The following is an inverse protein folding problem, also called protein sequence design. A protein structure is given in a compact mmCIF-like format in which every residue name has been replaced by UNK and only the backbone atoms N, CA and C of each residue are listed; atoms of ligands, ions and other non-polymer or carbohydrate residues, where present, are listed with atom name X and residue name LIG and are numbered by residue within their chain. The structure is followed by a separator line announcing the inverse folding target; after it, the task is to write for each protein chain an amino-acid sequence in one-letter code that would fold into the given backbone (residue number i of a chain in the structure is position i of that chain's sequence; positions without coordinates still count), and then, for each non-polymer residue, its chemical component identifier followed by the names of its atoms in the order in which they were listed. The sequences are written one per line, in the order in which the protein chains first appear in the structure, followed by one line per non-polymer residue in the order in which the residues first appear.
data_IF_819448399033
#
_entry.id   IF_819448399033
#
_cell.length_a   1.000
_cell.length_b   1.000
_cell.length_c   1.000
_cell.angle_alpha   90.00
_cell.angle_beta   90.00
_cell.angle_gamma   90.00
#
_symmetry.space_group_name_H-M   'P 1'
#
loop_
_entity.id
_entity.type
_entity.pdbx_description
1 polymer ?
#
# COMPACT_ATOMS: atom_id res chain seq x y z
N UNK A 1 6.43 -15.06 5.20
CA UNK A 1 5.99 -14.46 6.25
C UNK A 1 5.83 -12.93 6.84
N UNK A 2 4.62 -13.00 6.95
CA UNK A 2 4.81 -10.62 7.43
C UNK A 2 3.67 -10.47 8.05
N UNK A 3 3.41 -9.14 8.55
CA UNK A 3 2.61 -8.66 9.79
C UNK A 3 1.46 -9.01 9.59
N UNK A 4 0.24 -9.08 10.01
CA UNK A 4 -0.93 -8.70 9.83
C UNK A 4 -1.59 -7.21 9.16
N UNK A 5 -2.27 -7.16 8.02
CA UNK A 5 -2.48 -6.13 7.48
C UNK A 5 -3.92 -5.97 7.72
N UNK A 6 -4.80 -6.84 8.19
CA UNK A 6 -6.29 -6.26 8.84
C UNK A 6 -6.40 -4.96 9.36
N UNK A 7 -7.31 -4.15 9.13
CA UNK A 7 -7.56 -2.44 9.37
C UNK A 7 -5.93 -2.04 8.49
N UNK A 8 -5.63 -2.07 7.37
CA UNK A 8 -4.22 -1.16 6.93
C UNK A 8 -4.47 0.17 7.07
N UNK A 9 -5.54 0.29 6.01
CA UNK A 9 -6.27 1.86 6.05
C UNK A 9 -6.69 2.42 6.62
N UNK A 10 -6.79 2.13 7.68
CA UNK A 10 -7.61 2.44 9.20
C UNK A 10 -6.27 2.63 10.25
N UNK A 11 -5.22 1.89 10.21
CA UNK A 11 -3.83 2.23 10.62
C UNK A 11 -3.20 3.78 10.41
N UNK A 12 -3.45 3.96 8.51
CA UNK A 12 -3.25 4.83 8.29
C UNK A 12 -3.92 6.35 8.29
N UNK A 13 -4.75 5.85 9.04
CA UNK A 13 -6.31 7.39 9.23
C UNK A 13 -6.82 7.77 7.82
N UNK A 14 -6.51 6.75 6.88
CA UNK A 14 -7.08 6.93 5.16
C UNK A 14 -8.62 6.71 5.70
N UNK A 15 -9.56 7.58 5.59
CA UNK A 15 -11.08 7.61 5.75
C UNK A 15 -12.07 7.96 4.27
N UNK A 16 -13.25 7.80 4.65
CA UNK A 16 -13.69 8.42 2.76
C UNK A 16 -13.86 9.97 2.89
N UNK A 17 -13.46 11.12 3.98
CA UNK A 17 -13.98 12.03 3.86
C UNK A 17 -12.06 12.42 3.89
N UNK A 18 -10.99 12.13 3.69
CA UNK A 18 -9.65 12.41 3.40
C UNK A 18 -8.94 11.93 2.66
N UNK A 19 -9.78 10.55 1.77
CA UNK A 19 -9.14 10.09 0.60
C UNK A 19 -8.47 11.09 -0.70
N UNK A 20 -9.41 12.48 -1.04
CA UNK A 20 -8.61 13.14 -1.94
C UNK A 20 -7.57 14.20 -1.35
N UNK A 21 -7.28 14.32 0.10
CA UNK A 21 -6.42 15.20 0.58
C UNK A 21 -4.88 14.92 0.27
N UNK A 22 -4.45 15.93 0.22
CA UNK A 22 -3.21 16.04 -0.38
C UNK A 22 -2.34 15.11 0.81
N UNK A 23 -2.29 15.09 1.59
CA UNK A 23 -1.58 14.11 2.84
C UNK A 23 -2.05 12.76 2.31
N UNK A 24 -3.27 12.54 2.36
CA UNK A 24 -3.91 11.12 2.08
C UNK A 24 -2.49 10.61 0.45
N UNK A 25 -2.85 11.27 0.05
CA UNK A 25 -2.62 10.95 -1.62
C UNK A 25 -0.90 10.74 -1.23
N UNK A 26 0.23 11.12 -0.58
CA UNK A 26 1.16 11.72 -0.36
C UNK A 26 1.75 9.88 0.51
N UNK A 27 0.43 9.48 1.31
CA UNK A 27 0.43 8.19 2.29
C UNK A 27 -0.06 6.80 1.01
N UNK A 28 -0.47 7.06 0.11
CA UNK A 28 -0.82 6.01 -0.55
C UNK A 28 0.43 5.63 -1.75
N UNK A 29 1.22 6.81 -1.84
CA UNK A 29 2.52 6.76 -2.79
C UNK A 29 3.22 6.08 -1.98
N UNK A 30 3.26 6.69 -0.65
CA UNK A 30 4.38 5.88 0.53
C UNK A 30 4.22 4.28 0.38
N UNK A 31 2.62 3.52 0.81
CA UNK A 31 2.55 2.70 0.60
C UNK A 31 2.84 2.09 -1.01
N UNK A 32 2.37 2.65 -1.83
CA UNK A 32 2.75 2.31 -3.40
C UNK A 32 4.47 1.81 -3.66
N UNK A 33 5.28 2.70 -2.78
CA UNK A 33 6.19 2.46 -3.10
C UNK A 33 7.30 1.21 -2.11
N UNK A 34 6.23 1.14 -1.12
CA UNK A 34 7.22 -0.23 -0.35
C UNK A 34 6.66 -1.30 -1.48
N UNK A 35 5.62 -1.76 -2.00
CA UNK A 35 4.86 -2.90 -2.73
C UNK A 35 5.70 -2.72 -3.82
N UNK A 36 6.05 -1.43 -4.86
CA UNK A 36 6.94 -1.43 -5.64
C UNK A 36 8.20 -2.22 -5.42
N UNK A 37 8.95 -1.40 -4.59
CA UNK A 37 10.05 -1.56 -4.31
C UNK A 37 10.37 -2.05 -2.73
N UNK A 38 10.24 -2.83 -2.06
CA UNK A 38 10.24 -3.20 -0.56
C UNK A 38 11.79 -2.41 -0.04
N UNK A 39 12.30 -2.72 -0.51
CA UNK A 39 13.96 -2.46 -0.08
C UNK A 39 14.65 -0.90 -0.17
N UNK A 40 13.49 0.14 -1.28
CA UNK A 40 13.99 1.53 -1.04
C UNK A 40 13.06 2.12 0.50
N UNK A 41 12.30 0.83 0.93
CA UNK A 41 11.90 1.73 2.85
C UNK A 41 12.67 0.77 3.81
N UNK A 42 12.69 -0.08 3.47
CA UNK A 42 13.54 -1.50 4.75
C UNK A 42 14.49 -2.52 3.95
N UNK A 43 15.68 -2.29 3.68
CA UNK A 43 16.71 -2.64 3.22
C UNK A 43 16.87 -4.57 3.28
N UNK A 44 16.80 -5.26 2.39
CA UNK A 44 16.67 -6.68 2.96
C UNK A 44 15.69 -7.20 3.31
N UNK A 45 14.39 -6.08 3.06
CA UNK A 45 13.35 -6.62 3.31
C UNK A 45 13.02 -8.34 2.96
N UNK A 46 12.27 -9.17 3.58
CA UNK A 46 12.00 -10.25 3.36
C UNK A 46 10.44 -10.53 1.98
N UNK A 47 9.74 -8.67 2.18
CA UNK A 47 9.01 -8.68 1.23
C UNK A 47 9.65 -8.77 -0.50
N UNK A 48 9.28 -9.78 -1.31
CA UNK A 48 9.78 -9.85 -3.10
C UNK A 48 9.56 -7.99 -3.40
N UNK A 49 10.59 -7.59 -4.26
CA UNK A 49 10.27 -6.57 -4.77
C UNK A 49 9.67 -6.41 -6.15
N UNK A 50 8.19 -6.20 -5.82
CA UNK A 50 7.34 -6.98 -6.97
C UNK A 50 7.14 -6.07 -8.19
N UNK A 51 7.19 -4.88 -8.07
CA UNK A 51 7.44 -4.18 -9.15
C UNK A 51 8.74 -3.78 -9.71
N UNK A 52 9.68 -3.36 -9.08
CA UNK A 52 11.41 -3.82 -9.61
C UNK A 52 11.49 -4.91 -10.89
N UNK A 53 11.53 -5.87 -9.69
CA UNK A 53 11.57 -6.99 -10.74
C UNK A 53 10.77 -7.74 -11.90
N UNK A 54 9.34 -6.68 -12.39
CA UNK A 54 8.74 -7.05 -13.69
C UNK A 54 7.60 -8.22 -12.87
N UNK A 55 7.51 -8.55 -11.77
CA UNK A 55 6.30 -9.09 -11.08
C UNK A 55 4.84 -9.22 -10.82
N UNK A 56 5.04 -7.56 -10.82
CA UNK A 56 3.64 -6.85 -11.31
C UNK A 56 3.43 -5.95 -11.87
N UNK A 57 2.61 -5.90 -12.64
CA UNK A 57 2.63 -4.04 -13.28
C UNK A 57 2.52 -3.13 -12.30
N UNK A 58 2.94 -1.96 -12.82
CA UNK A 58 2.27 -0.75 -12.08
C UNK A 58 0.64 -0.39 -11.88
N UNK A 59 -0.31 -0.97 -12.51
CA UNK A 59 -1.34 -0.94 -12.19
C UNK A 59 -1.84 -2.12 -11.25
N UNK A 60 -1.42 -3.22 -11.32
CA UNK A 60 -1.35 -4.51 -10.23
C UNK A 60 -0.69 -3.76 -8.72
N UNK A 61 0.05 -3.27 -9.01
CA UNK A 61 0.89 -2.76 -7.96
C UNK A 61 -0.41 -1.57 -6.95
N UNK A 62 -0.60 -0.97 -8.10
CA UNK A 62 -2.27 0.05 -7.78
C UNK A 62 -3.45 -0.33 -6.95
N UNK A 63 -3.94 -1.78 -7.78
CA UNK A 63 -4.67 -2.25 -7.39
C UNK A 63 -4.38 -2.79 -6.17
N UNK A 64 -3.71 -3.19 -5.62
CA UNK A 64 -2.76 -4.33 -4.09
C UNK A 64 -2.65 -2.98 -3.23
N UNK A 65 -2.68 -1.94 -3.59
CA UNK A 65 -2.35 -0.41 -2.26
C UNK A 65 -4.22 -0.28 -2.33
N UNK A 66 -4.71 -0.11 -3.28
CA UNK A 66 -6.21 0.55 -3.16
C UNK A 66 -7.05 -0.78 -2.24
N UNK A 67 -6.64 -1.98 -2.62
CA UNK A 67 -7.03 -3.00 -2.02
C UNK A 67 -6.53 -3.01 -0.46
N UNK A 68 -5.67 -2.64 -0.27
CA UNK A 68 -5.17 -1.89 1.67
C UNK A 68 -5.51 -0.95 2.22
N UNK A 69 -5.70 -0.24 1.17
CA UNK A 69 -5.65 1.42 1.80
C UNK A 69 -6.90 1.99 1.72
N UNK A 70 -8.07 1.34 1.00
CA UNK A 70 -9.67 2.05 1.05
C UNK A 70 -10.53 2.20 1.27
N UNK A 71 -10.83 2.88 2.05
CA UNK A 71 -11.83 2.64 3.24
C UNK A 71 -12.58 1.59 2.91
N UNK A 72 -13.63 1.38 1.80
CA UNK A 72 -14.61 0.59 1.64
C UNK A 72 -14.01 -1.26 1.66
N UNK A 73 -12.80 -1.33 1.38
CA UNK A 73 -12.06 -2.28 0.82
C UNK A 73 -12.26 -3.43 2.12
N UNK A 74 -12.72 -4.72 1.71
CA UNK A 74 -12.92 -5.50 3.08
C UNK A 74 -11.72 -6.20 4.12
N UNK A 75 -10.38 -5.40 3.84
CA UNK A 75 -9.67 -5.18 4.87
C UNK A 75 -9.84 -4.27 5.65
N UNK A 76 -10.50 -3.00 5.42
CA UNK A 76 -10.72 -1.84 6.35
C UNK A 76 -12.03 -1.83 7.03
N UNK A 77 -13.24 -2.93 6.77
CA UNK A 77 -14.10 -3.10 7.43
C UNK A 77 -14.19 -3.76 8.98
#
# INVERSE_FOLDING_TARGET
MGPNLYGYGKRWGITKENMDSPETVEKLKAVYNIVYNSWSAFPCSSMPRFGYHGALSPEDVMNIVTFLLHPESPVNK
#
